data_IF_107019855291
#
_entry.id   IF_107019855291
#
_cell.length_a   1.000
_cell.length_b   1.000
_cell.length_c   1.000
_cell.angle_alpha   90.00
_cell.angle_beta   90.00
_cell.angle_gamma   90.00
#
_symmetry.space_group_name_H-M   'P 1'
#
loop_
_entity.id
_entity.type
_entity.pdbx_description
1 polymer ?
#
# COMPACT_ATOMS: atom_id res chain seq x y z
N UNK A 1 -26.69 -22.13 -0.76
CA UNK A 1 -26.48 -22.29 -2.05
C UNK A 1 -25.10 -21.19 -2.09
N UNK A 2 -24.04 -21.96 -1.65
CA UNK A 2 -23.05 -21.27 -1.42
C UNK A 2 -22.12 -21.31 -2.84
N UNK A 3 -22.17 -20.35 -3.39
CA UNK A 3 -21.11 -20.39 -4.89
C UNK A 3 -19.80 -20.64 -4.36
N UNK A 4 -19.12 -21.74 -4.43
CA UNK A 4 -18.13 -21.63 -4.41
C UNK A 4 -16.69 -20.83 -5.07
N UNK A 5 -16.58 -19.50 -4.72
CA UNK A 5 -16.00 -18.81 -5.62
C UNK A 5 -14.73 -19.45 -5.64
N UNK A 6 -14.13 -19.82 -7.22
CA UNK A 6 -13.10 -20.69 -7.16
C UNK A 6 -11.86 -19.79 -7.27
N UNK A 7 -11.02 -19.90 -6.92
CA UNK A 7 -9.61 -19.20 -6.40
C UNK A 7 -9.39 -18.55 -8.25
N UNK A 8 -9.23 -17.87 -8.61
CA UNK A 8 -8.49 -16.91 -9.58
C UNK A 8 -7.03 -16.86 -9.29
N UNK A 9 -6.47 -17.60 -10.23
CA UNK A 9 -5.42 -17.84 -10.32
C UNK A 9 -4.39 -16.11 -10.40
N UNK A 10 -3.33 -16.14 -10.10
CA UNK A 10 -2.42 -14.60 -10.33
C UNK A 10 -1.83 -14.11 -12.13
N UNK A 11 -1.60 -15.45 -12.42
CA UNK A 11 -2.23 -14.86 -14.10
C UNK A 11 -3.59 -14.62 -14.29
N UNK A 12 -4.82 -15.17 -14.45
CA UNK A 12 -6.00 -14.91 -14.28
C UNK A 12 -6.25 -13.35 -14.08
N UNK A 13 -6.02 -12.78 -12.17
CA UNK A 13 -6.26 -11.96 -11.96
C UNK A 13 -5.57 -10.45 -12.80
N UNK A 14 -4.05 -10.79 -13.03
CA UNK A 14 -3.30 -9.67 -14.04
C UNK A 14 -3.59 -9.52 -15.46
N UNK A 15 -4.27 -10.83 -16.12
CA UNK A 15 -5.27 -10.99 -16.90
C UNK A 15 -6.36 -9.74 -16.94
N UNK A 16 -6.75 -9.86 -16.09
CA UNK A 16 -8.11 -9.32 -15.91
C UNK A 16 -7.97 -7.36 -15.60
N UNK A 17 -7.19 -7.96 -14.70
CA UNK A 17 -6.31 -6.48 -14.04
C UNK A 17 -4.89 -6.47 -14.65
N UNK A 18 -4.44 -5.50 -15.08
CA UNK A 18 -3.23 -5.40 -15.85
C UNK A 18 -2.43 -4.47 -14.58
N UNK A 19 -3.10 -3.60 -14.27
CA UNK A 19 -2.66 -2.68 -13.07
C UNK A 19 -2.06 -3.57 -11.82
N UNK A 20 -2.68 -4.76 -11.19
CA UNK A 20 -1.98 -5.54 -10.48
C UNK A 20 -0.89 -6.23 -10.89
N UNK A 21 -0.25 -6.64 -11.82
CA UNK A 21 1.05 -6.73 -12.59
C UNK A 21 1.81 -6.34 -11.43
N UNK A 22 2.00 -5.26 -11.21
CA UNK A 22 3.00 -4.07 -10.45
C UNK A 22 2.86 -5.01 -8.93
N UNK A 23 1.57 -4.73 -8.52
CA UNK A 23 1.39 -5.43 -7.10
C UNK A 23 1.98 -6.86 -6.90
N UNK A 24 1.98 -7.56 -8.07
CA UNK A 24 2.47 -9.19 -7.89
C UNK A 24 4.51 -9.02 -8.06
N UNK A 25 4.75 -8.02 -8.50
CA UNK A 25 6.41 -7.81 -8.35
C UNK A 25 6.58 -7.64 -6.97
N UNK A 26 5.74 -6.79 -6.20
CA UNK A 26 6.08 -6.34 -4.86
C UNK A 26 6.02 -7.41 -3.93
N UNK A 27 5.44 -8.40 -4.10
CA UNK A 27 5.35 -9.10 -3.21
C UNK A 27 6.72 -10.04 -3.13
N UNK A 28 7.72 -10.02 -3.87
CA UNK A 28 8.76 -11.13 -4.10
C UNK A 28 10.02 -9.77 -3.23
N UNK A 29 9.41 -8.55 -2.74
CA UNK A 29 10.38 -7.66 -2.53
C UNK A 29 9.99 -7.48 -0.95
N UNK A 30 9.19 -8.20 -0.03
CA UNK A 30 9.47 -8.98 1.24
C UNK A 30 8.07 -8.38 1.86
N UNK A 31 7.30 -7.84 0.69
CA UNK A 31 5.86 -7.13 1.01
C UNK A 31 4.53 -8.22 1.41
N UNK A 32 3.84 -7.34 2.70
CA UNK A 32 2.38 -8.74 3.05
C UNK A 32 1.52 -8.04 2.79
N UNK A 33 0.34 -8.81 1.78
CA UNK A 33 -0.93 -8.03 1.60
C UNK A 33 -1.76 -8.47 2.42
N UNK A 34 -2.79 -8.16 3.12
CA UNK A 34 -3.83 -8.80 3.61
C UNK A 34 -5.19 -7.67 3.52
N UNK A 35 -6.56 -8.24 3.02
CA UNK A 35 -7.57 -8.03 2.89
C UNK A 35 -8.06 -6.81 4.35
N UNK A 36 -8.33 -5.78 4.29
CA UNK A 36 -9.05 -5.21 5.75
C UNK A 36 -10.71 -5.04 5.22
N UNK A 37 -10.91 -4.80 6.13
CA UNK A 37 -12.73 -4.59 6.35
C UNK A 37 -13.20 -3.34 7.76
N UNK A 38 -14.59 -3.39 6.93
CA UNK A 38 -15.16 -2.16 7.79
C UNK A 38 -15.34 -2.62 9.12
N UNK A 39 -15.97 -1.83 9.72
CA UNK A 39 -16.94 -2.14 11.17
C UNK A 39 -17.76 -3.58 11.15
N UNK A 40 -18.38 -3.38 9.91
CA UNK A 40 -19.37 -4.33 10.07
C UNK A 40 -18.66 -5.99 8.82
N UNK A 41 -17.65 -6.01 8.94
CA UNK A 41 -16.65 -6.99 8.25
C UNK A 41 -17.11 -7.16 6.46
N UNK A 42 -17.59 -5.59 6.15
CA UNK A 42 -17.05 -5.86 4.59
C UNK A 42 -16.12 -5.84 4.05
N UNK A 43 -16.14 -6.38 3.14
CA UNK A 43 -14.15 -6.03 2.57
C UNK A 43 -14.06 -4.52 2.28
N UNK A 44 -13.48 -3.93 2.65
CA UNK A 44 -13.09 -2.37 2.18
C UNK A 44 -12.06 -2.20 1.18
N UNK A 45 -10.85 -3.40 1.29
CA UNK A 45 -10.04 -3.24 0.14
C UNK A 45 -8.59 -3.89 0.63
N UNK A 46 -7.50 -3.63 0.11
CA UNK A 46 -6.09 -5.03 0.32
C UNK A 46 -5.23 -3.73 0.71
N UNK A 47 -4.72 -4.30 1.99
CA UNK A 47 -3.46 -3.21 2.75
C UNK A 47 -2.43 -4.47 2.07
N UNK A 48 -1.45 -3.24 1.76
CA UNK A 48 0.02 -4.38 1.79
C UNK A 48 1.02 -3.20 2.37
N UNK A 49 1.84 -4.18 2.75
CA UNK A 49 3.18 -3.33 4.00
C UNK A 49 4.68 -3.86 3.79
N UNK A 50 5.59 -3.60 3.86
CA UNK A 50 7.22 -3.92 4.15
C UNK A 50 7.68 -2.95 4.91
N UNK A 51 8.38 -3.69 5.97
CA UNK A 51 8.86 -2.82 6.99
C UNK A 51 10.59 -2.72 6.84
N UNK A 52 11.39 -1.56 6.78
CA UNK A 52 12.98 -2.08 6.53
C UNK A 52 13.21 -0.58 7.61
N UNK A 53 14.11 -1.18 8.42
CA UNK A 53 14.59 -0.29 10.28
C UNK A 53 13.21 0.07 10.64
N UNK A 54 13.52 1.89 10.83
CA UNK A 54 12.57 2.35 11.58
C UNK A 54 11.33 2.74 10.82
N UNK A 55 11.41 2.48 9.45
CA UNK A 55 10.16 2.92 8.64
C UNK A 55 9.40 1.53 7.99
N UNK A 56 8.37 1.88 7.74
CA UNK A 56 6.99 0.64 7.10
C UNK A 56 6.59 1.60 6.11
N UNK A 57 6.80 1.09 4.75
CA UNK A 57 6.15 1.33 3.62
C UNK A 57 4.84 0.58 3.18
N UNK A 58 3.56 1.39 2.99
CA UNK A 58 2.48 0.46 3.18
C UNK A 58 1.88 1.21 1.79
N UNK A 59 0.43 0.57 1.30
CA UNK A 59 -0.33 0.74 0.13
C UNK A 59 -1.60 0.36 1.01
N UNK A 60 -2.81 0.84 0.53
CA UNK A 60 -3.93 1.09 0.94
C UNK A 60 -4.52 0.93 -0.58
N UNK A 61 -5.11 -0.45 -1.05
CA UNK A 61 -6.10 -0.32 -2.56
C UNK A 61 -7.17 -0.39 -2.29
N UNK A 62 -7.97 0.47 -2.08
CA UNK A 62 -9.88 0.73 -1.96
C UNK A 62 -10.64 -0.42 -3.39
N UNK A 63 -10.05 0.91 -4.47
CA UNK A 63 -10.29 0.26 -5.64
C UNK A 63 -9.58 0.45 -7.24
N UNK A 64 -9.88 0.26 -7.87
CA UNK A 64 -9.02 0.89 -8.92
C UNK A 64 -9.30 2.05 -9.57
N UNK A 65 -9.72 3.49 -8.82
CA UNK A 65 -9.70 4.92 -8.57
C UNK A 65 -9.09 5.05 -7.28
N UNK A 66 -8.89 4.39 -6.54
CA UNK A 66 -8.62 5.16 -4.94
C UNK A 66 -6.99 4.14 -4.56
N UNK A 67 -5.99 4.92 -4.61
CA UNK A 67 -4.66 4.25 -3.80
C UNK A 67 -4.27 5.25 -3.40
N UNK A 68 -3.36 4.58 -1.85
CA UNK A 68 -3.10 6.03 -1.14
C UNK A 68 -1.98 4.68 -0.90
N UNK A 69 -0.55 5.61 -0.59
CA UNK A 69 0.89 5.23 -0.51
C UNK A 69 1.51 5.71 0.71
N UNK A 70 1.83 5.14 1.56
CA UNK A 70 3.05 5.81 2.50
C UNK A 70 4.03 5.18 3.41
N UNK A 71 4.63 6.15 3.49
CA UNK A 71 5.58 5.30 4.65
C UNK A 71 5.89 6.41 5.73
N UNK A 72 5.64 5.35 7.00
CA UNK A 72 5.47 6.09 8.02
C UNK A 72 6.88 5.37 8.91
N UNK A 73 7.67 6.79 9.62
CA UNK A 73 8.48 6.46 10.79
C UNK A 73 7.65 5.17 11.82
N UNK A 74 8.05 4.74 12.68
CA UNK A 74 8.02 3.77 13.75
C UNK A 74 7.85 4.31 14.47
N UNK A 75 7.14 4.40 15.76
CA UNK A 75 6.75 5.51 17.49
C UNK A 75 7.90 5.46 17.96
N UNK A 76 8.68 4.82 17.96
CA UNK A 76 9.61 4.64 19.05
C UNK A 76 11.14 5.29 18.26
N UNK A 77 10.59 5.79 17.57
CA UNK A 77 12.02 6.82 16.30
C UNK A 77 11.36 7.89 16.25
N UNK A 78 10.20 8.72 17.21
CA UNK A 78 9.26 9.90 16.84
C UNK A 78 8.27 9.71 15.99
N UNK A 79 7.79 8.85 15.21
CA UNK A 79 6.80 8.61 14.82
C UNK A 79 6.29 9.47 13.52
N UNK A 80 5.40 9.03 13.13
CA UNK A 80 4.63 10.19 11.85
C UNK A 80 4.72 9.21 10.12
N UNK A 81 4.07 10.09 9.77
CA UNK A 81 4.39 9.66 8.10
C UNK A 81 4.77 10.51 7.81
N UNK A 82 6.57 10.46 6.91
CA UNK A 82 7.42 10.62 6.37
C UNK A 82 7.44 11.36 4.60
N UNK A 83 6.39 10.36 3.87
CA UNK A 83 5.87 10.68 2.63
C UNK A 83 4.34 9.68 2.41
N UNK A 84 4.06 10.29 1.38
CA UNK A 84 2.54 10.09 1.02
C UNK A 84 2.23 10.44 -0.24
N UNK A 85 1.68 9.30 -0.99
CA UNK A 85 1.21 9.75 -2.31
C UNK A 85 -0.61 9.09 -2.43
N UNK A 86 -1.37 9.79 -2.52
CA UNK A 86 -3.10 9.36 -3.02
C UNK A 86 -3.14 10.09 -4.44
N UNK A 87 -3.54 8.82 -4.98
CA UNK A 87 -3.87 8.54 -6.32
C UNK A 87 -4.93 7.66 -6.68
N UNK A 88 -5.49 7.64 -8.42
CA UNK A 88 -6.47 7.56 -8.95
C UNK A 88 -5.80 6.04 -9.70
N UNK A 89 -4.72 6.06 -10.13
CA UNK A 89 -3.73 5.29 -10.76
C UNK A 89 -2.51 4.82 -9.69
N UNK A 90 -3.22 3.00 -9.71
CA UNK A 90 -2.56 2.23 -8.82
C UNK A 90 -0.59 1.53 -9.35
N UNK A 91 -0.33 1.73 -10.35
CA UNK A 91 0.91 1.93 -11.50
C UNK A 91 1.33 3.18 -10.81
N UNK A 92 1.09 4.48 -11.29
CA UNK A 92 1.81 5.60 -10.56
C UNK A 92 2.53 5.08 -9.36
N UNK A 93 1.40 5.16 -8.38
CA UNK A 93 0.68 5.41 -6.65
C UNK A 93 2.30 3.97 -6.58
N UNK A 94 2.05 2.95 -6.93
CA UNK A 94 2.83 1.60 -6.86
C UNK A 94 4.34 1.97 -7.32
N UNK A 95 4.56 2.86 -8.73
CA UNK A 95 5.62 3.13 -8.95
C UNK A 95 6.26 4.09 -7.94
N UNK A 96 5.81 5.37 -7.80
CA UNK A 96 6.17 6.23 -6.91
C UNK A 96 6.59 5.82 -5.15
N UNK A 97 6.41 4.78 -4.98
CA UNK A 97 6.78 4.12 -3.91
C UNK A 97 7.74 3.58 -3.48
N UNK A 98 7.69 2.59 -4.67
CA UNK A 98 9.17 1.39 -5.11
C UNK A 98 10.46 2.58 -5.58
N UNK A 99 9.79 3.68 -6.14
CA UNK A 99 11.11 4.76 -6.56
C UNK A 99 12.09 5.44 -5.52
N UNK A 100 10.74 5.03 -4.00
CA UNK A 100 11.77 5.49 -2.91
C UNK A 100 12.83 5.37 -2.48
N UNK A 101 14.20 5.69 -2.74
CA UNK A 101 15.15 5.58 -1.69
C UNK A 101 15.35 4.59 -0.47
N UNK A 102 15.71 3.82 -0.45
CA UNK A 102 16.11 2.86 1.28
C UNK A 102 16.29 3.92 2.17
N UNK A 103 15.85 3.45 3.28
CA UNK A 103 16.00 4.33 4.93
C UNK A 103 17.48 4.77 4.61
N UNK A 104 17.89 5.87 4.76
CA UNK A 104 19.47 6.29 5.32
C UNK A 104 20.48 6.72 3.90
N UNK A 105 19.82 6.68 2.24
CA UNK A 105 20.35 7.02 1.28
C UNK A 105 20.01 8.21 1.22
N UNK A 106 21.15 8.49 0.54
CA UNK A 106 20.16 10.52 -0.17
C UNK A 106 19.35 10.48 -0.89
N UNK A 107 18.40 11.30 -0.30
CA UNK A 107 17.10 11.56 -1.10
C UNK A 107 15.86 10.72 -0.05
N UNK A 108 16.29 10.05 0.48
CA UNK A 108 14.96 8.91 1.51
C UNK A 108 14.22 9.83 2.02
N UNK A 109 12.70 10.06 2.25
CA UNK A 109 12.15 10.44 2.48
C UNK A 109 12.40 10.47 4.50
N UNK A 110 13.21 11.26 4.97
CA UNK A 110 13.20 11.59 6.31
C UNK A 110 12.26 12.45 7.04
N UNK A 111 11.47 13.13 6.78
CA UNK A 111 10.50 15.07 7.95
C UNK A 111 9.42 14.00 7.28
N UNK A 112 9.01 14.39 8.75
CA UNK A 112 7.77 14.12 9.07
C UNK A 112 6.55 15.02 8.37
N UNK A 113 5.94 14.44 7.15
CA UNK A 113 4.83 15.61 6.68
C UNK A 113 3.95 15.81 8.03
N UNK A 114 3.80 17.07 8.23
CA UNK A 114 2.36 17.31 9.01
C UNK A 114 1.34 17.42 7.95
N UNK A 115 0.05 16.29 8.02
CA UNK A 115 -0.81 16.47 7.15
C UNK A 115 -1.92 16.56 8.44
N UNK A 116 -2.43 18.11 8.33
CA UNK A 116 -3.32 18.44 8.83
C UNK A 116 -4.37 17.79 7.93
N UNK A 117 -4.94 16.99 8.08
CA UNK A 117 -5.95 16.44 7.79
C UNK A 117 -6.69 15.37 8.47
N UNK A 118 -8.28 16.24 8.71
CA UNK A 118 -9.41 15.49 9.66
C UNK A 118 -9.68 14.00 8.95
N UNK A 119 -8.95 13.17 9.09
CA UNK A 119 -9.97 11.80 9.16
C UNK A 119 -11.41 11.68 10.12
N UNK A 120 -11.80 12.27 9.16
CA UNK A 120 -13.40 12.01 10.49
C UNK A 120 -14.20 10.28 10.00
N UNK A 121 -14.71 9.70 10.75
CA UNK A 121 -15.27 8.45 9.76
C UNK A 121 -16.17 8.42 9.47
#
# INVERSE_FOLDING_TARGET
>A
MDEARTPITEADAVSRYPELAQLAGIRDAGWVFRPFHDQHDQLMGLAGSRSVDQYTDAIYLFDRSHVIAARVQAEEYGGGCVWMRDGTDVAEVVTDLLGLPEPGEPGAPSLVISQSLLWAP
#
